data_IF_484910305029
#
_entry.id   IF_484910305029
#
_cell.length_a   1.000
_cell.length_b   1.000
_cell.length_c   1.000
_cell.angle_alpha   90.00
_cell.angle_beta   90.00
_cell.angle_gamma   90.00
#
_symmetry.space_group_name_H-M   'P 1'
#
loop_
_entity.id
_entity.type
_entity.pdbx_description
1 polymer ?
#
# COMPACT_ATOMS: atom_id res chain seq x y z
N UNK A 1 36.00 7.21 53.52
CA UNK A 1 36.42 7.64 52.45
C UNK A 1 35.41 6.43 51.51
N UNK A 2 34.30 6.39 50.81
CA UNK A 2 33.31 5.97 50.27
C UNK A 2 33.36 6.41 48.71
N UNK A 3 33.91 6.04 47.79
CA UNK A 3 34.15 6.46 46.44
C UNK A 3 32.58 5.92 45.78
N UNK A 4 31.72 7.01 45.54
CA UNK A 4 30.51 7.11 45.09
C UNK A 4 30.99 6.99 43.43
N UNK A 5 30.36 5.68 43.16
CA UNK A 5 30.46 5.88 41.56
C UNK A 5 29.43 6.69 40.64
N UNK A 6 30.03 7.63 39.81
CA UNK A 6 29.67 8.35 39.34
C UNK A 6 28.61 7.49 38.49
N UNK A 7 27.20 8.38 37.86
CA UNK A 7 25.81 7.67 37.06
C UNK A 7 26.81 7.24 35.82
N UNK A 8 26.29 6.33 35.25
CA UNK A 8 26.57 6.09 33.61
C UNK A 8 26.26 7.77 32.77
N UNK A 9 27.16 8.11 32.50
CA UNK A 9 26.83 9.44 31.35
C UNK A 9 25.48 9.29 30.50
N UNK A 10 24.93 9.61 30.42
CA UNK A 10 23.96 10.01 29.57
C UNK A 10 24.06 9.91 27.83
N UNK A 11 24.68 9.07 27.14
CA UNK A 11 24.56 9.25 25.98
C UNK A 11 23.34 9.98 25.40
N UNK A 12 23.74 11.18 24.97
CA UNK A 12 22.25 12.14 23.94
C UNK A 12 22.86 11.25 22.86
N UNK A 13 21.87 9.94 22.03
CA UNK A 13 21.63 10.03 21.29
C UNK A 13 21.71 11.35 19.85
N UNK A 14 22.71 11.42 19.16
CA UNK A 14 22.73 12.26 18.71
C UNK A 14 21.44 12.10 17.19
N UNK A 15 21.03 12.71 17.21
CA UNK A 15 19.97 12.59 16.21
C UNK A 15 20.38 12.33 14.29
N UNK A 16 19.78 11.91 13.88
CA UNK A 16 20.44 11.44 12.24
C UNK A 16 20.49 12.39 11.36
N UNK A 17 19.98 13.23 11.92
CA UNK A 17 19.49 15.01 10.90
C UNK A 17 21.30 15.63 11.37
N UNK A 18 21.87 15.11 12.51
CA UNK A 18 23.30 15.70 13.17
C UNK A 18 24.93 15.46 12.20
N UNK A 19 24.14 14.23 11.39
CA UNK A 19 25.28 14.04 10.18
C UNK A 19 24.96 15.24 9.26
N UNK A 20 26.25 15.49 8.73
CA UNK A 20 26.43 17.36 7.54
C UNK A 20 25.77 16.43 6.27
N UNK A 21 26.48 15.37 6.37
CA UNK A 21 26.43 14.48 4.79
C UNK A 21 25.05 13.99 4.53
N UNK A 22 23.90 14.12 5.97
CA UNK A 22 22.67 13.25 5.79
C UNK A 22 22.25 11.99 5.20
N UNK A 23 23.40 11.46 5.63
CA UNK A 23 23.49 9.55 5.31
C UNK A 23 22.56 9.02 5.83
N UNK A 24 21.75 8.08 5.30
CA UNK A 24 20.97 7.01 5.30
C UNK A 24 21.92 6.18 6.57
N UNK A 25 21.37 5.84 7.46
CA UNK A 25 22.00 4.85 8.75
C UNK A 25 22.10 3.76 7.67
N UNK A 26 23.31 2.28 8.57
CA UNK A 26 23.65 1.57 7.51
C UNK A 26 22.36 0.24 7.65
N UNK A 27 21.76 0.76 9.14
CA UNK A 27 20.76 -0.37 9.52
C UNK A 27 19.46 -0.29 8.93
N UNK A 28 18.93 0.76 8.35
CA UNK A 28 17.89 0.85 7.36
C UNK A 28 17.79 0.06 6.08
N UNK A 29 18.97 0.28 5.41
CA UNK A 29 19.45 -0.63 4.00
C UNK A 29 19.59 -2.40 4.42
N UNK A 30 20.84 -2.56 5.53
CA UNK A 30 21.03 -3.64 5.95
C UNK A 30 19.74 -4.71 6.41
N UNK A 31 18.93 -3.89 6.94
CA UNK A 31 17.27 -4.59 7.51
C UNK A 31 16.13 -4.58 6.35
N UNK A 32 16.26 -3.87 5.58
CA UNK A 32 15.43 -3.47 4.53
C UNK A 32 14.77 -4.89 4.18
N UNK A 33 13.70 -4.93 3.64
CA UNK A 33 12.77 -6.21 3.01
C UNK A 33 13.47 -6.41 1.49
N UNK A 34 13.22 -7.82 1.42
CA UNK A 34 13.16 -8.09 0.07
C UNK A 34 12.22 -8.57 -0.80
N UNK A 35 11.48 -8.31 -1.95
CA UNK A 35 10.43 -8.28 -2.30
C UNK A 35 10.49 -9.49 -3.39
N UNK A 36 9.61 -10.76 -3.21
CA UNK A 36 9.39 -11.96 -4.03
C UNK A 36 8.33 -11.01 -4.64
N UNK A 37 8.20 -11.16 -5.69
CA UNK A 37 7.44 -10.21 -7.19
C UNK A 37 6.54 -11.74 -7.54
N UNK A 38 5.49 -11.80 -7.70
CA UNK A 38 4.64 -13.09 -8.44
C UNK A 38 4.76 -13.12 -9.65
N UNK A 39 5.53 -14.21 -10.18
CA UNK A 39 6.16 -14.80 -11.52
C UNK A 39 5.40 -14.73 -12.68
N UNK A 40 3.39 -14.59 -12.48
CA UNK A 40 2.84 -14.38 -13.38
C UNK A 40 2.48 -13.11 -13.79
N UNK A 41 2.72 -11.87 -12.65
CA UNK A 41 2.35 -10.18 -12.50
C UNK A 41 3.11 -9.41 -13.55
N UNK A 42 2.07 -9.16 -14.36
CA UNK A 42 3.09 -8.25 -15.61
C UNK A 42 2.96 -6.91 -14.64
N UNK A 43 2.54 -6.24 -13.36
CA UNK A 43 2.22 -4.68 -12.87
C UNK A 43 3.89 -5.07 -12.39
N UNK A 44 4.80 -4.36 -12.29
CA UNK A 44 6.21 -4.50 -12.07
C UNK A 44 5.71 -3.26 -10.82
N UNK A 45 7.26 -3.18 -9.92
CA UNK A 45 7.51 -2.07 -8.80
C UNK A 45 7.72 -0.42 -10.42
N UNK A 46 7.08 0.55 -9.67
CA UNK A 46 7.07 1.51 -10.60
C UNK A 46 7.24 2.93 -10.70
N UNK A 47 8.47 3.57 -11.36
CA UNK A 47 8.80 4.87 -11.22
C UNK A 47 7.84 5.71 -10.33
N UNK A 48 7.80 6.49 -9.24
CA UNK A 48 6.84 7.41 -8.96
C UNK A 48 7.03 8.90 -9.34
N UNK A 49 7.76 9.31 -10.01
CA UNK A 49 7.91 10.53 -10.50
C UNK A 49 7.12 10.81 -12.37
N UNK A 50 7.60 8.93 -12.91
CA UNK A 50 7.44 8.73 -14.46
C UNK A 50 5.85 8.70 -13.93
N UNK A 51 5.44 8.40 -12.86
CA UNK A 51 4.09 8.10 -12.83
C UNK A 51 2.89 9.40 -13.02
N UNK A 52 3.89 10.47 -11.82
CA UNK A 52 3.09 11.96 -12.14
C UNK A 52 2.69 12.85 -13.47
N UNK A 53 4.01 12.38 -14.19
CA UNK A 53 4.50 12.79 -15.46
C UNK A 53 3.10 11.82 -16.76
N UNK A 54 2.93 10.80 -16.13
CA UNK A 54 1.35 10.39 -16.92
C UNK A 54 0.75 10.31 -16.49
N UNK A 55 0.08 11.61 -15.46
CA UNK A 55 -1.37 11.66 -15.19
C UNK A 55 -1.68 13.33 -15.43
N UNK A 56 -2.94 13.97 -15.31
CA UNK A 56 -3.52 15.11 -15.36
C UNK A 56 -4.18 15.38 -14.22
N UNK A 57 -3.59 16.35 -12.81
CA UNK A 57 -4.72 16.67 -12.14
C UNK A 57 -6.55 16.74 -12.54
N UNK A 58 -7.25 15.87 -12.04
CA UNK A 58 -8.44 16.40 -12.40
C UNK A 58 -9.18 16.32 -11.03
N UNK A 59 -10.60 17.40 -11.17
CA UNK A 59 -11.60 17.32 -9.96
C UNK A 59 -12.74 17.05 -10.93
N UNK A 60 -13.70 15.84 -10.51
CA UNK A 60 -14.78 15.58 -10.81
C UNK A 60 -14.52 15.59 -12.71
N UNK A 61 -13.78 14.62 -12.86
CA UNK A 61 -13.16 14.38 -14.73
C UNK A 61 -12.76 15.71 -14.96
N UNK A 62 -12.53 16.57 -14.49
CA UNK A 62 -12.33 18.10 -15.30
C UNK A 62 -11.04 18.29 -14.97
N UNK A 63 -9.96 18.49 -15.76
CA UNK A 63 -8.58 19.32 -15.64
C UNK A 63 -8.15 20.28 -14.47
N UNK A 64 -7.60 20.33 -13.37
CA UNK A 64 -7.37 21.43 -12.79
C UNK A 64 -6.33 22.60 -13.54
N UNK A 65 -6.61 23.46 -14.26
CA UNK A 65 -6.15 24.90 -14.96
C UNK A 65 -5.04 25.08 -13.97
N UNK A 66 -4.31 26.16 -15.01
CA UNK A 66 -2.84 27.11 -14.90
C UNK A 66 -2.26 26.11 -13.62
N UNK A 67 -1.56 24.83 -13.71
CA UNK A 67 -0.75 24.08 -13.12
C UNK A 67 0.54 24.44 -13.75
N UNK A 68 1.83 24.44 -13.42
CA UNK A 68 3.16 24.23 -13.53
C UNK A 68 3.03 22.74 -13.94
N UNK A 69 4.40 22.47 -14.67
CA UNK A 69 4.42 21.02 -14.56
C UNK A 69 5.31 20.32 -12.99
N UNK A 70 4.06 19.76 -13.19
CA UNK A 70 4.30 18.68 -11.79
C UNK A 70 5.52 17.51 -11.98
N UNK A 71 5.58 17.45 -10.51
CA UNK A 71 7.17 16.93 -10.08
C UNK A 71 6.67 16.09 -8.60
N UNK A 72 7.79 15.64 -7.91
CA UNK A 72 7.71 15.15 -6.58
C UNK A 72 8.23 16.58 -5.68
N UNK A 73 8.34 17.64 -5.91
CA UNK A 73 9.03 18.53 -5.58
C UNK A 73 7.88 19.65 -5.31
N UNK A 74 6.52 19.75 -5.84
CA UNK A 74 5.59 20.42 -6.19
C UNK A 74 4.30 19.90 -5.99
N UNK A 75 4.35 18.68 -6.30
CA UNK A 75 2.67 18.00 -5.82
C UNK A 75 1.78 18.68 -5.02
N UNK A 76 2.36 18.94 -4.16
CA UNK A 76 1.47 19.52 -2.82
C UNK A 76 1.09 21.03 -3.02
N UNK A 77 1.58 21.61 -3.92
CA UNK A 77 0.26 22.90 -4.48
C UNK A 77 -0.91 22.47 -4.98
N UNK A 78 -1.37 21.15 -5.43
CA UNK A 78 -2.45 20.51 -5.70
C UNK A 78 -3.52 20.65 -4.26
N UNK A 79 -2.80 20.45 -3.14
CA UNK A 79 -3.38 20.68 -2.21
C UNK A 79 -4.05 22.58 -1.78
N UNK A 80 -4.45 23.10 -2.65
CA UNK A 80 -4.84 24.41 -2.54
C UNK A 80 -5.77 24.86 -3.41
N UNK A 81 -6.28 23.37 -4.38
CA UNK A 81 -7.24 23.31 -4.83
C UNK A 81 -8.64 23.44 -4.72
N UNK A 82 -9.63 24.71 -5.38
CA UNK A 82 -10.71 24.08 -4.44
C UNK A 82 -11.41 22.99 -4.43
N UNK A 83 -11.92 22.10 -3.92
CA UNK A 83 -12.54 20.90 -4.32
C UNK A 83 -13.41 21.13 -3.01
N UNK A 84 -15.17 20.94 -3.89
CA UNK A 84 -16.56 20.60 -2.75
C UNK A 84 -16.13 18.82 -1.96
N UNK A 85 -17.01 19.13 -1.11
CA UNK A 85 -16.64 17.54 0.40
C UNK A 85 -17.00 16.77 -0.21
N UNK A 86 -17.68 16.80 -1.75
CA UNK A 86 -17.02 14.90 -2.30
C UNK A 86 -16.35 14.78 -3.25
N UNK A 87 -15.77 16.01 -3.39
CA UNK A 87 -13.99 15.28 -4.64
C UNK A 87 -13.15 15.86 -4.15
N UNK A 88 -12.08 15.08 -5.03
CA UNK A 88 -10.77 15.66 -4.23
C UNK A 88 -10.15 15.09 -5.41
N UNK A 89 -8.55 16.02 -5.41
CA UNK A 89 -7.75 15.90 -6.86
C UNK A 89 -7.18 14.63 -6.88
N UNK A 90 -7.35 14.04 -8.33
CA UNK A 90 -6.72 12.72 -8.80
C UNK A 90 -5.48 12.94 -9.98
N UNK A 91 -4.99 12.21 -9.92
CA UNK A 91 -3.72 12.27 -10.85
C UNK A 91 -4.29 10.99 -11.85
N UNK A 92 -5.18 11.67 -12.55
CA UNK A 92 -5.76 10.64 -13.49
C UNK A 92 -5.20 10.48 -15.06
N UNK A 93 -5.14 9.11 -15.16
CA UNK A 93 -4.08 8.47 -16.56
C UNK A 93 -4.38 9.13 -17.97
N UNK A 94 -3.06 10.12 -18.18
CA UNK A 94 -3.23 10.80 -19.57
C UNK A 94 -3.54 10.07 -20.74
N UNK A 95 -3.84 8.40 -20.20
CA UNK A 95 -4.21 7.05 -21.34
C UNK A 95 -5.22 6.90 -21.12
N UNK A 96 -5.69 5.65 -22.19
CA UNK A 96 -6.70 4.92 -21.67
C UNK A 96 -6.80 3.58 -21.24
N UNK A 97 -6.71 3.68 -19.55
CA UNK A 97 -6.16 2.18 -19.02
C UNK A 97 -6.33 1.03 -19.16
N UNK A 98 -7.40 1.03 -20.16
CA UNK A 98 -7.81 -0.52 -20.74
C UNK A 98 -7.22 -0.61 -22.34
N UNK A 99 -6.22 -0.28 -22.69
CA UNK A 99 -5.00 -0.26 -23.50
C UNK A 99 -3.82 -0.77 -22.84
N UNK A 100 -3.89 -0.70 -21.27
CA UNK A 100 -2.97 -1.16 -20.58
C UNK A 100 -1.47 -0.51 -21.35
N UNK A 101 -1.36 0.92 -21.28
CA UNK A 101 -0.14 1.40 -21.89
C UNK A 101 0.67 0.91 -20.76
N UNK A 102 2.56 1.27 -21.71
CA UNK A 102 3.59 0.61 -21.31
C UNK A 102 3.83 0.57 -19.98
N UNK A 103 3.95 2.05 -19.58
CA UNK A 103 4.10 2.85 -18.20
C UNK A 103 3.01 1.97 -17.12
N UNK A 104 2.34 1.55 -17.00
CA UNK A 104 1.38 0.95 -16.10
C UNK A 104 2.15 -0.81 -15.82
N UNK A 105 2.84 -1.21 -16.36
CA UNK A 105 3.90 -2.39 -16.26
C UNK A 105 5.00 -2.48 -15.44
N UNK A 106 5.35 -0.58 -15.19
CA UNK A 106 6.65 -0.67 -14.47
C UNK A 106 7.95 -1.44 -14.98
N UNK A 107 9.15 -1.50 -14.36
CA UNK A 107 10.48 -2.30 -14.11
C UNK A 107 10.38 -3.80 -13.95
N UNK A 108 10.75 -4.62 -14.64
CA UNK A 108 10.74 -6.12 -13.95
C UNK A 108 12.73 -5.60 -13.65
N UNK A 109 13.04 -6.62 -12.20
CA UNK A 109 14.24 -5.89 -11.49
C UNK A 109 14.79 -7.63 -12.29
N UNK A 110 16.43 -6.95 -11.83
CA UNK A 110 17.07 -8.33 -12.55
C UNK A 110 17.54 -8.95 -11.67
N UNK A 111 18.35 -9.65 -12.30
CA UNK A 111 18.97 -11.42 -11.38
C UNK A 111 19.42 -11.00 -10.02
N UNK A 112 19.66 -9.22 -9.45
CA UNK A 112 20.08 -8.93 -8.51
C UNK A 112 19.25 -8.20 -7.80
N UNK A 113 18.11 -8.23 -7.99
CA UNK A 113 16.76 -7.48 -7.81
C UNK A 113 16.93 -5.86 -8.05
N UNK A 114 17.20 -5.51 -8.80
CA UNK A 114 17.89 -4.23 -9.13
C UNK A 114 16.48 -3.34 -9.69
N UNK A 115 16.49 -2.09 -9.69
CA UNK A 115 15.46 -1.00 -11.07
C UNK A 115 17.12 -0.39 -11.25
N UNK A 116 17.08 0.06 -12.97
CA UNK A 116 17.63 1.00 -13.65
C UNK A 116 17.47 1.85 -14.14
N UNK A 117 15.98 1.81 -13.92
CA UNK A 117 14.91 3.20 -14.83
C UNK A 117 13.92 4.08 -13.71
N UNK A 118 13.94 2.86 -12.86
CA UNK A 118 12.69 3.24 -11.79
C UNK A 118 13.18 3.78 -10.46
N UNK A 119 12.93 4.61 -9.88
CA UNK A 119 13.07 4.64 -8.18
C UNK A 119 11.28 4.34 -7.73
N UNK A 120 11.19 2.92 -7.39
CA UNK A 120 9.66 2.66 -6.73
C UNK A 120 9.47 2.89 -5.50
N UNK A 121 10.70 2.79 -4.98
CA UNK A 121 10.60 2.62 -2.87
C UNK A 121 10.75 4.06 -2.72
N UNK A 122 9.96 4.54 -1.54
CA UNK A 122 10.30 6.00 -0.99
C UNK A 122 10.33 5.19 0.75
N UNK A 123 11.69 5.29 1.28
CA UNK A 123 11.74 5.04 2.94
C UNK A 123 11.79 6.12 3.79
N UNK A 124 11.12 6.28 4.47
CA UNK A 124 10.65 7.55 5.52
C UNK A 124 10.75 6.82 6.65
N UNK A 125 11.88 7.21 7.80
CA UNK A 125 12.03 7.13 9.05
C UNK A 125 12.04 8.09 9.70
N UNK A 126 10.98 7.54 10.79
CA UNK A 126 10.44 8.20 12.29
C UNK A 126 10.91 8.11 13.21
N UNK A 127 11.77 8.70 14.07
CA UNK A 127 12.51 9.05 15.02
C UNK A 127 11.48 9.06 16.05
N UNK A 128 10.37 8.36 16.47
CA UNK A 128 9.52 8.18 17.69
C UNK A 128 10.26 8.86 19.09
N UNK A 129 11.68 8.35 19.39
CA UNK A 129 12.33 8.42 20.46
C UNK A 129 13.87 8.46 20.17
N UNK A 130 14.91 8.59 20.98
CA UNK A 130 15.90 8.70 21.01
C UNK A 130 16.75 7.40 21.01
N UNK A 131 15.98 6.31 20.97
CA UNK A 131 16.15 4.63 20.27
C UNK A 131 15.08 3.94 19.90
N UNK A 132 14.03 4.58 19.80
CA UNK A 132 13.08 3.64 19.12
C UNK A 132 12.71 4.86 17.84
N UNK A 133 13.46 4.20 16.60
CA UNK A 133 12.87 3.75 15.03
C UNK A 133 11.96 3.70 14.50
N UNK A 134 10.57 4.08 13.75
CA UNK A 134 9.84 2.93 12.96
C UNK A 134 10.54 3.66 11.37
N UNK A 135 10.91 2.78 10.24
CA UNK A 135 10.96 2.80 9.10
C UNK A 135 10.53 1.78 7.86
N UNK A 136 9.41 2.85 7.46
CA UNK A 136 8.63 2.23 6.38
C UNK A 136 9.44 2.24 5.31
N UNK A 137 9.01 1.33 4.69
CA UNK A 137 9.40 1.00 3.03
C UNK A 137 8.51 0.99 2.33
N UNK A 138 7.76 2.06 1.45
CA UNK A 138 6.36 2.28 0.77
C UNK A 138 7.11 1.99 -0.57
N UNK A 139 6.79 0.79 -1.41
CA UNK A 139 6.43 0.60 -2.23
C UNK A 139 5.42 0.30 -3.43
N UNK A 140 5.73 1.39 -4.62
CA UNK A 140 4.77 1.46 -5.81
C UNK A 140 4.36 1.24 -7.15
N UNK A 141 3.63 0.97 -7.04
CA UNK A 141 3.08 0.27 -8.50
C UNK A 141 1.86 1.03 -9.35
N UNK A 142 2.17 1.59 -10.85
CA UNK A 142 1.57 2.59 -11.63
C UNK A 142 -0.18 1.52 -11.81
N UNK A 143 -0.41 0.55 -11.21
CA UNK A 143 -1.53 -0.16 -11.83
C UNK A 143 -1.47 -0.99 -10.79
N UNK A 144 -2.57 -1.22 -9.90
CA UNK A 144 -3.47 -2.70 -9.02
C UNK A 144 -4.50 -3.29 -10.42
N UNK A 145 -3.99 -4.18 -10.64
CA UNK A 145 -5.14 -5.14 -11.53
C UNK A 145 -6.07 -5.65 -10.80
N UNK A 146 -6.18 -5.71 -9.21
CA UNK A 146 -7.16 -6.12 -8.41
C UNK A 146 -7.61 -7.63 -8.38
N UNK A 147 -8.61 -8.14 -7.88
CA UNK A 147 -8.80 -9.35 -7.79
C UNK A 147 -9.65 -10.13 -9.13
N UNK A 148 -9.38 -11.65 -9.58
CA UNK A 148 -10.15 -12.10 -10.62
C UNK A 148 -11.06 -12.65 -9.83
N UNK A 149 -12.40 -13.24 -10.31
CA UNK A 149 -13.21 -14.07 -9.99
C UNK A 149 -12.51 -15.45 -9.37
N UNK A 150 -11.72 -15.82 -10.14
CA UNK A 150 -10.63 -16.83 -9.44
C UNK A 150 -10.17 -16.97 -7.90
N UNK A 151 -10.06 -15.71 -8.04
CA UNK A 151 -9.44 -15.30 -6.19
C UNK A 151 -10.55 -15.20 -5.54
N UNK A 152 -11.45 -15.95 -5.53
CA UNK A 152 -13.32 -15.56 -4.87
C UNK A 152 -13.26 -17.33 -4.33
N UNK A 153 -13.45 -17.57 -2.93
CA UNK A 153 -14.07 -18.15 -2.07
C UNK A 153 -15.51 -18.41 -2.72
N UNK A 154 -15.48 -19.94 -2.53
CA UNK A 154 -17.08 -20.56 -2.48
C UNK A 154 -17.62 -20.11 -1.17
N UNK A 155 -18.96 -19.96 -0.73
CA UNK A 155 -20.23 -19.66 -2.14
C UNK A 155 -19.92 -18.54 -3.19
N UNK A 156 -19.32 -17.64 -2.41
CA UNK A 156 -19.11 -16.62 -2.98
C UNK A 156 -19.00 -16.24 -4.98
N UNK A 157 -18.23 -16.83 -4.98
CA UNK A 157 -17.56 -16.96 -6.23
C UNK A 157 -18.60 -17.43 -7.22
N UNK A 158 -19.41 -18.80 -6.88
CA UNK A 158 -21.44 -19.05 -7.60
C UNK A 158 -21.96 -17.64 -7.58
N UNK A 159 -22.08 -16.68 -7.35
CA UNK A 159 -22.56 -15.70 -7.03
C UNK A 159 -22.30 -14.51 -7.72
N UNK A 160 -21.07 -14.49 -8.54
CA UNK A 160 -20.20 -13.68 -9.41
C UNK A 160 -21.16 -14.08 -10.96
N UNK A 161 -22.04 -15.35 -10.84
CA UNK A 161 -23.10 -15.23 -12.36
C UNK A 161 -22.34 -14.74 -13.56
N UNK A 162 -21.74 -15.59 -13.93
CA UNK A 162 -20.82 -15.87 -15.05
C UNK A 162 -20.14 -14.08 -15.60
N UNK A 163 -19.46 -13.99 -14.52
CA UNK A 163 -18.14 -12.81 -14.84
C UNK A 163 -16.84 -13.50 -14.65
N UNK A 164 -16.96 -14.70 -15.90
CA UNK A 164 -15.94 -15.95 -16.00
C UNK A 164 -15.02 -15.92 -17.08
N UNK A 165 -14.79 -14.30 -17.64
CA UNK A 165 -14.02 -14.09 -18.83
C UNK A 165 -12.32 -13.71 -18.52
N UNK A 166 -11.70 -13.97 -17.46
CA UNK A 166 -10.73 -13.67 -17.35
C UNK A 166 -10.82 -12.21 -16.43
N UNK A 167 -11.79 -11.45 -15.92
CA UNK A 167 -12.15 -10.14 -15.72
C UNK A 167 -11.64 -9.76 -14.57
N UNK A 168 -10.62 -8.68 -13.99
CA UNK A 168 -10.47 -8.07 -12.84
C UNK A 168 -11.23 -7.29 -11.86
N UNK A 169 -11.16 -6.68 -10.80
CA UNK A 169 -12.42 -5.92 -10.27
C UNK A 169 -11.75 -5.28 -9.21
N UNK A 170 -12.01 -4.23 -8.90
CA UNK A 170 -10.78 -3.47 -7.46
C UNK A 170 -9.95 -2.59 -8.52
N UNK A 171 -9.62 -2.53 -9.50
CA UNK A 171 -8.80 -2.40 -10.62
C UNK A 171 -8.38 -0.83 -9.96
N UNK A 172 -7.04 -0.08 -9.88
CA UNK A 172 -7.19 1.31 -9.70
C UNK A 172 -5.65 1.73 -10.21
N UNK A 173 -5.49 2.95 -11.06
CA UNK A 173 -4.50 3.30 -11.02
C UNK A 173 -3.32 4.02 -9.92
N UNK A 174 -1.96 3.65 -9.75
CA UNK A 174 -1.18 3.62 -8.68
C UNK A 174 -1.91 2.82 -7.80
N UNK A 175 -0.72 2.56 -6.92
CA UNK A 175 -0.81 1.88 -5.94
C UNK A 175 0.08 1.65 -4.57
N UNK A 176 0.62 2.34 -3.25
CA UNK A 176 1.19 2.05 -2.41
C UNK A 176 1.14 0.97 -1.08
N UNK A 177 1.61 0.28 -1.48
CA UNK A 177 2.00 -0.95 -0.80
C UNK A 177 3.31 -1.34 0.49
N UNK A 178 3.15 -1.12 1.71
CA UNK A 178 3.91 -0.95 2.29
C UNK A 178 4.49 -1.72 3.15
N UNK A 179 6.48 -1.90 3.86
CA UNK A 179 6.16 -2.82 5.19
C UNK A 179 6.97 -1.39 5.86
N UNK A 180 6.22 -1.85 7.28
CA UNK A 180 7.29 -1.15 8.42
C UNK A 180 8.26 -1.83 9.56
N UNK A 181 9.68 -1.53 9.67
CA UNK A 181 10.77 -2.26 10.75
C UNK A 181 10.73 -1.39 11.54
N UNK A 182 10.53 -1.93 12.81
CA UNK A 182 10.57 -0.98 14.08
C UNK A 182 11.54 -1.35 14.88
N UNK A 183 12.50 -0.49 14.78
CA UNK A 183 14.24 -0.40 15.61
C UNK A 183 14.05 -0.22 16.94
N UNK A 184 15.12 -0.40 17.47
CA UNK A 184 15.96 -0.41 19.30
C UNK A 184 16.86 0.07 18.96
N UNK A 185 17.79 1.01 19.12
CA UNK A 185 19.29 0.84 18.63
C UNK A 185 20.42 0.55 17.60
N UNK A 186 19.43 0.77 17.06
CA UNK A 186 19.44 0.49 15.54
C UNK A 186 19.74 -1.21 15.57
N UNK A 187 19.27 -1.94 15.83
CA UNK A 187 18.38 -3.74 16.05
C UNK A 187 17.11 -3.69 15.77
N UNK A 188 16.37 -3.96 14.66
CA UNK A 188 15.09 -5.01 14.68
C UNK A 188 14.66 -4.92 15.19
N UNK A 189 13.40 -5.25 15.42
CA UNK A 189 12.75 -5.92 17.18
C UNK A 189 11.17 -6.20 16.40
N UNK A 190 10.71 -5.66 15.11
CA UNK A 190 9.63 -6.55 14.40
C UNK A 190 9.36 -6.03 13.16
N UNK A 191 8.47 -6.65 12.26
CA UNK A 191 8.10 -5.40 11.12
C UNK A 191 6.11 -6.39 10.74
N UNK A 192 5.59 -5.00 10.13
CA UNK A 192 4.41 -5.00 9.53
C UNK A 192 4.38 -5.38 8.10
N UNK A 193 3.28 -5.97 7.68
CA UNK A 193 3.36 -6.22 6.18
C UNK A 193 1.89 -5.86 5.66
N UNK A 194 1.83 -4.65 5.04
CA UNK A 194 0.24 -3.79 4.27
C UNK A 194 -0.42 -4.95 3.81
N UNK A 195 -1.49 -4.67 3.98
CA UNK A 195 -2.44 -6.31 3.33
C UNK A 195 -3.80 -5.30 3.05
N UNK A 196 -4.04 -4.87 2.08
CA UNK A 196 -5.28 -3.87 1.89
C UNK A 196 -5.31 -2.86 2.57
N UNK A 197 -6.56 -2.76 3.42
CA UNK A 197 -6.80 -2.22 4.26
C UNK A 197 -6.32 -2.16 6.17
N UNK A 198 -5.48 -3.42 5.97
CA UNK A 198 -4.87 -4.23 6.86
C UNK A 198 -3.47 -4.32 7.17
N UNK A 199 -3.25 -5.47 7.50
CA UNK A 199 -1.99 -6.06 7.71
C UNK A 199 -1.46 -7.35 8.90
N UNK A 200 -0.48 -7.95 8.64
CA UNK A 200 -0.07 -8.78 9.68
C UNK A 200 1.71 -8.52 10.49
N UNK A 201 1.16 -8.06 11.51
CA UNK A 201 2.89 -8.05 12.20
C UNK A 201 4.03 -9.47 12.76
N UNK A 202 5.04 -9.16 12.77
CA UNK A 202 5.96 -10.26 13.44
C UNK A 202 7.39 -9.33 14.42
N UNK A 203 7.29 -9.95 15.58
CA UNK A 203 8.43 -9.92 16.25
C UNK A 203 9.28 -10.76 15.30
N UNK A 204 10.92 -9.60 15.05
CA UNK A 204 11.75 -10.04 14.69
C UNK A 204 12.44 -11.75 14.31
N UNK A 205 12.20 -12.24 16.17
CA UNK A 205 12.39 -13.11 16.04
C UNK A 205 11.92 -14.50 15.78
N UNK A 206 10.33 -13.91 15.49
CA UNK A 206 9.28 -15.38 15.16
C UNK A 206 9.47 -16.16 14.50
N UNK A 207 9.31 -17.21 14.27
CA UNK A 207 10.01 -18.48 13.55
C UNK A 207 9.05 -18.06 11.85
N UNK A 208 8.08 -17.76 12.35
CA UNK A 208 7.34 -17.27 10.99
C UNK A 208 8.10 -16.39 9.84
N UNK A 209 8.78 -15.79 10.15
CA UNK A 209 9.74 -14.69 9.27
C UNK A 209 10.95 -14.73 9.10
N UNK A 210 10.65 -15.08 8.05
CA UNK A 210 11.65 -15.78 6.85
C UNK A 210 12.85 -14.35 6.71
N UNK A 211 13.72 -14.60 6.81
CA UNK A 211 15.32 -13.53 6.58
C UNK A 211 16.49 -14.15 5.50
N UNK A 212 16.62 -13.78 4.83
CA UNK A 212 17.49 -13.66 3.85
C UNK A 212 18.67 -12.36 4.23
N UNK A 213 19.68 -12.97 4.68
CA UNK A 213 20.79 -12.53 5.20
C UNK A 213 20.70 -11.29 5.89
N UNK A 214 20.14 -10.92 6.94
CA UNK A 214 19.13 -10.52 7.90
C UNK A 214 17.90 -9.47 7.38
N UNK A 215 17.70 -9.44 6.26
CA UNK A 215 16.73 -8.73 5.42
C UNK A 215 14.99 -9.76 5.23
N UNK A 216 14.29 -9.16 5.52
CA UNK A 216 12.82 -9.88 5.74
C UNK A 216 12.43 -9.99 4.04
N UNK A 217 12.17 -11.25 4.29
CA UNK A 217 11.54 -11.93 2.91
C UNK A 217 9.65 -10.94 2.88
N UNK A 218 9.79 -10.61 1.69
CA UNK A 218 7.90 -10.42 1.21
C UNK A 218 7.81 -10.74 -0.14
N UNK A 219 6.14 -11.24 0.06
CA UNK A 219 5.57 -11.86 -1.16
C UNK A 219 4.78 -11.25 -1.75
N UNK A 220 4.88 -10.37 -2.72
CA UNK A 220 4.15 -9.17 -3.24
C UNK A 220 2.76 -10.45 -3.74
N UNK A 221 1.83 -10.16 -3.59
CA UNK A 221 0.17 -10.92 -4.39
C UNK A 221 -0.01 -10.61 -5.48
N UNK A 222 -0.30 -11.65 -6.46
CA UNK A 222 -0.77 -11.50 -7.84
C UNK A 222 -2.18 -10.14 -7.81
N UNK A 223 -1.56 -9.22 -8.44
CA UNK A 223 -2.87 -8.42 -9.17
C UNK A 223 -2.86 -6.98 -8.26
N UNK A 224 -2.68 -7.82 -6.35
CA UNK A 224 -3.18 -6.55 -5.92
C UNK A 224 -2.00 -5.96 -5.11
N UNK A 225 -0.97 -6.60 -5.04
CA UNK A 225 0.34 -6.15 -4.32
C UNK A 225 0.58 -6.47 -3.07
N UNK A 226 -0.59 -7.14 -2.05
CA UNK A 226 -0.65 -7.15 -1.07
C UNK A 226 0.97 -7.61 -0.41
N UNK A 227 1.17 -7.24 0.99
CA UNK A 227 2.13 -8.32 1.53
C UNK A 227 2.14 -9.33 2.39
N UNK A 228 2.77 -10.51 2.00
CA UNK A 228 2.72 -11.13 3.26
C UNK A 228 3.91 -11.89 3.42
N UNK A 229 4.25 -12.67 4.82
CA UNK A 229 5.33 -12.89 5.07
C UNK A 229 5.91 -15.04 4.70
N UNK A 230 5.03 -15.24 3.53
CA UNK A 230 5.23 -16.48 3.19
C UNK A 230 4.36 -16.86 1.55
N UNK A 231 5.27 -17.11 0.75
CA UNK A 231 4.60 -17.57 -0.31
C UNK A 231 2.81 -18.50 -0.17
N UNK A 232 2.16 -18.97 -1.21
CA UNK A 232 0.81 -19.59 -1.27
C UNK A 232 -0.01 -18.71 -1.11
N UNK A 233 -1.28 -19.29 -1.04
CA UNK A 233 -2.80 -18.52 -0.87
C UNK A 233 -3.33 -18.05 0.40
N UNK A 234 -3.36 -17.01 0.57
CA UNK A 234 -3.72 -16.51 1.28
C UNK A 234 -5.29 -15.57 1.45
N UNK A 235 -6.01 -16.18 3.00
CA UNK A 235 -7.53 -15.36 2.44
C UNK A 235 -7.37 -13.65 3.36
N UNK A 236 -8.48 -12.88 2.60
CA UNK A 236 -8.10 -11.75 3.18
C UNK A 236 -10.05 -11.32 3.30
N UNK A 237 -10.20 -10.65 3.93
CA UNK A 237 -11.99 -10.02 3.49
C UNK A 237 -12.88 -11.52 4.30
N UNK A 238 -12.70 -12.75 4.59
CA UNK A 238 -13.26 -14.10 4.53
C UNK A 238 -13.62 -14.63 3.04
N UNK A 239 -12.87 -13.92 1.81
CA UNK A 239 -13.36 -14.63 1.07
C UNK A 239 -12.56 -14.42 -0.01
N UNK A 240 -11.76 -13.15 -0.70
CA UNK A 240 -10.71 -13.42 -1.41
C UNK A 240 -9.58 -13.83 -0.64
N UNK A 241 -8.66 -14.10 -2.33
CA UNK A 241 -7.37 -15.30 -1.97
C UNK A 241 -6.51 -14.20 -2.68
N UNK A 242 -5.47 -13.65 -1.96
CA UNK A 242 -4.20 -13.70 -2.67
C UNK A 242 -2.92 -14.75 -3.27
N UNK A 243 -2.67 -14.74 -4.11
CA UNK A 243 -1.69 -15.33 -4.79
C UNK A 243 -0.42 -15.19 -4.72
N UNK A 244 0.61 -16.03 -3.46
CA UNK A 244 2.31 -15.35 -3.87
C UNK A 244 2.86 -16.55 -4.10
N UNK A 245 4.01 -16.17 -4.44
CA UNK A 245 5.07 -16.77 -4.84
C UNK A 245 6.77 -16.48 -4.91
N UNK A 246 7.71 -17.20 -5.19
CA UNK A 246 9.04 -16.95 -5.25
C UNK A 246 9.20 -16.36 -6.98
N UNK A 247 8.58 -15.30 -7.42
CA UNK A 247 8.69 -15.04 -9.04
C UNK A 247 10.06 -14.33 -9.00
N UNK A 248 10.48 -13.35 -9.65
CA UNK A 248 11.41 -12.42 -9.29
C UNK A 248 11.77 -11.79 -7.74
N UNK A 249 12.71 -11.66 -7.72
CA UNK A 249 13.30 -10.83 -6.75
C UNK A 249 13.76 -9.33 -6.39
N UNK A 250 13.05 -8.52 -5.97
CA UNK A 250 13.28 -7.43 -5.74
C UNK A 250 14.31 -6.24 -4.37
N UNK A 251 14.73 -5.72 -4.57
CA UNK A 251 15.35 -5.46 -3.81
C UNK A 251 15.17 -3.53 -3.63
N UNK A 252 14.07 -3.22 -2.79
CA UNK A 252 13.66 -2.12 -3.01
C UNK A 252 14.88 -0.77 -2.58
N UNK A 253 15.75 -0.98 -1.75
CA UNK A 253 16.46 -0.25 -1.57
C UNK A 253 17.55 0.14 -2.18
N UNK A 254 17.66 -1.08 -3.52
CA UNK A 254 18.83 -0.63 -4.35
C UNK A 254 18.94 0.85 -5.28
N UNK A 255 17.14 1.45 -5.59
CA UNK A 255 16.82 2.29 -5.99
C UNK A 255 15.75 2.78 -5.19
N UNK A 256 16.10 4.14 -4.05
CA UNK A 256 15.10 4.64 -3.33
C UNK A 256 15.30 5.91 -3.05
N UNK A 257 14.62 6.62 -2.98
CA UNK A 257 14.44 7.80 -2.06
C UNK A 257 13.93 7.79 -0.52
N UNK A 258 14.95 8.39 0.21
CA UNK A 258 15.46 8.21 1.78
C UNK A 258 15.14 8.96 2.36
N UNK A 259 14.72 9.00 3.50
CA UNK A 259 13.86 10.73 4.02
C UNK A 259 13.88 10.20 5.57
N UNK A 260 14.46 11.30 6.08
CA UNK A 260 13.76 11.17 8.30
C UNK A 260 12.75 12.08 7.92
N UNK A 261 11.29 11.42 9.11
CA UNK A 261 10.58 12.80 9.04
C UNK A 261 10.31 12.76 10.73
N UNK A 262 9.78 14.16 11.32
CA UNK A 262 9.70 14.98 12.17
C UNK A 262 8.34 14.41 13.27
N UNK A 263 8.39 13.51 13.79
CA UNK A 263 7.21 12.67 14.42
C UNK A 263 5.92 14.10 14.92
N UNK A 264 6.85 14.96 15.39
CA UNK A 264 6.14 16.35 15.56
C UNK A 264 5.40 17.03 14.51
N UNK A 265 5.94 17.63 14.27
CA UNK A 265 5.68 18.67 12.68
C UNK A 265 4.88 17.76 11.63
N UNK A 266 6.03 16.98 11.21
CA UNK A 266 5.77 15.89 9.96
C UNK A 266 6.64 16.53 8.67
N UNK A 267 7.46 17.17 9.26
CA UNK A 267 8.60 17.60 8.36
C UNK A 267 9.26 16.79 8.03
N UNK A 268 9.23 16.47 6.20
CA UNK A 268 10.36 15.86 6.09
C UNK A 268 11.50 16.10 5.21
N UNK A 269 12.51 15.42 5.90
CA UNK A 269 13.76 15.88 5.47
C UNK A 269 15.07 15.00 4.36
N UNK A 270 15.17 15.17 3.50
CA UNK A 270 15.64 14.26 2.24
C UNK A 270 17.07 13.83 2.99
N UNK A 271 17.76 12.79 2.48
CA UNK A 271 18.74 11.67 3.38
C UNK A 271 19.14 10.78 1.75
N UNK A 272 20.46 11.02 2.18
CA UNK A 272 21.23 10.13 0.68
C UNK A 272 21.73 8.68 0.94
N UNK A 273 22.19 8.09 0.23
CA UNK A 273 22.88 6.64 0.11
C UNK A 273 24.16 7.38 -0.22
N UNK A 274 25.26 6.57 1.39
CA UNK A 274 26.16 6.93 1.60
C UNK A 274 27.30 7.08 0.24
N UNK A 275 27.11 5.94 -0.60
CA UNK A 275 27.50 5.94 -1.89
C UNK A 275 27.42 6.77 -2.97
N UNK A 276 26.51 7.29 -2.75
CA UNK A 276 25.78 8.61 -3.81
C UNK A 276 25.07 9.94 -2.75
N UNK A 277 26.43 10.72 -2.88
CA UNK A 277 26.17 11.78 -1.72
C UNK A 277 25.88 13.02 -2.70
N UNK A 278 24.53 12.97 -3.48
CA UNK A 278 23.59 14.22 -4.81
C UNK A 278 23.64 15.21 -4.20
N UNK A 279 24.16 16.44 -5.01
CA UNK A 279 23.95 17.63 -4.77
C UNK A 279 22.51 17.82 -4.50
N UNK A 280 22.61 18.68 -2.88
CA UNK A 280 21.00 19.42 -2.79
C UNK A 280 20.02 20.50 -3.73
N UNK A 281 20.26 19.83 -4.86
CA UNK A 281 19.48 20.64 -5.82
C UNK A 281 17.90 20.67 -5.60
N UNK A 282 17.48 19.56 -4.96
CA UNK A 282 16.04 19.46 -4.97
C UNK A 282 15.87 18.43 -3.31
N UNK A 283 14.75 18.50 -2.71
CA UNK A 283 14.09 17.99 -1.26
C UNK A 283 13.25 16.88 -1.91
N UNK A 284 12.56 16.41 -3.35
CA UNK A 284 11.49 15.37 -3.15
C UNK A 284 10.84 14.95 -2.65
N UNK A 285 10.44 16.42 -1.75
CA UNK A 285 9.74 16.32 -0.24
C UNK A 285 8.22 16.77 -0.95
N UNK A 286 7.72 17.16 -1.69
CA UNK A 286 6.08 16.95 -1.77
C UNK A 286 5.28 15.84 -2.33
N UNK A 287 5.49 15.27 -2.95
CA UNK A 287 5.22 13.68 -3.04
C UNK A 287 4.07 12.99 -1.64
N UNK A 288 5.01 13.32 -0.55
CA UNK A 288 4.13 12.89 0.55
C UNK A 288 3.27 13.45 1.05
N UNK A 289 3.27 15.05 0.45
CA UNK A 289 1.90 15.62 1.24
C UNK A 289 0.79 16.48 0.46
N UNK A 290 0.53 15.39 -0.37
CA UNK A 290 -0.20 15.35 -1.50
C UNK A 290 -0.98 14.56 -1.11
N UNK A 291 -2.38 15.63 -0.69
CA UNK A 291 -3.48 14.80 -0.26
C UNK A 291 -4.60 14.12 -0.94
N UNK A 292 -4.63 14.29 -2.27
CA UNK A 292 -5.65 13.38 -3.35
C UNK A 292 -5.04 12.01 -3.34
N UNK A 293 -5.35 11.46 -4.61
CA UNK A 293 -5.72 9.82 -5.15
C UNK A 293 -4.48 10.19 -6.03
N UNK A 294 -3.60 8.99 -5.58
CA UNK A 294 -2.63 8.33 -6.85
C UNK A 294 -3.53 7.89 -7.90
N UNK A 295 -4.03 8.10 -8.62
CA UNK A 295 -4.92 7.54 -9.70
C UNK A 295 -6.00 8.18 -10.03
N UNK A 296 -6.95 7.48 -11.23
CA UNK A 296 -7.99 7.55 -11.74
C UNK A 296 -8.89 8.00 -10.66
N UNK A 297 -10.19 8.70 -10.96
CA UNK A 297 -11.26 8.60 -10.14
C UNK A 297 -11.90 7.15 -10.29
N UNK A 298 -13.36 6.71 -9.44
CA UNK A 298 -13.90 5.72 -10.09
C UNK A 298 -14.91 5.99 -10.70
N UNK A 299 -14.62 5.43 -11.98
CA UNK A 299 -15.67 5.17 -13.13
C UNK A 299 -17.17 5.58 -12.82
N UNK A 300 -17.82 6.50 -13.48
CA UNK A 300 -19.29 6.70 -13.48
C UNK A 300 -20.05 5.38 -13.50
N UNK A 301 -20.96 5.16 -13.22
CA UNK A 301 -21.64 3.73 -13.63
C UNK A 301 -21.89 3.32 -14.69
N UNK A 302 -22.51 4.33 -15.45
CA UNK A 302 -23.01 4.48 -16.73
C UNK A 302 -21.43 4.56 -17.70
N UNK A 303 -20.09 4.52 -17.44
CA UNK A 303 -18.94 4.63 -18.12
C UNK A 303 -18.95 2.96 -18.89
N UNK A 304 -18.87 3.24 -20.36
CA UNK A 304 -18.69 1.59 -20.82
C UNK A 304 -17.72 0.57 -20.48
N UNK A 305 -16.89 1.27 -19.71
CA UNK A 305 -15.69 0.49 -19.71
C UNK A 305 -15.90 -0.18 -18.00
N UNK A 306 -16.80 0.38 -17.13
CA UNK A 306 -16.93 0.43 -15.72
C UNK A 306 -17.96 -0.82 -15.98
N UNK A 307 -18.05 -2.24 -15.03
CA UNK A 307 -18.80 -2.98 -14.58
C UNK A 307 -18.80 -3.40 -13.12
N UNK A 308 -20.43 -3.80 -12.91
CA UNK A 308 -20.65 -3.77 -11.47
C UNK A 308 -21.24 -5.56 -10.90
N UNK A 309 -20.17 -6.01 -10.25
CA UNK A 309 -21.04 -7.51 -9.42
C UNK A 309 -22.49 -6.63 -9.18
N UNK A 310 -23.39 -7.59 -9.43
CA UNK A 310 -24.80 -7.13 -9.54
C UNK A 310 -24.86 -7.36 -7.58
N UNK A 311 -24.68 -8.60 -7.34
CA UNK A 311 -25.00 -9.24 -5.56
C UNK A 311 -24.14 -8.14 -4.34
N UNK A 312 -22.92 -7.60 -5.08
CA UNK A 312 -22.37 -7.19 -4.24
C UNK A 312 -21.67 -5.69 -4.21
N UNK A 313 -21.98 -5.19 -5.50
CA UNK A 313 -21.88 -3.92 -5.56
C UNK A 313 -20.33 -3.49 -6.00
N UNK A 314 -19.74 -4.31 -6.36
CA UNK A 314 -17.78 -4.41 -6.52
C UNK A 314 -17.88 -3.63 -7.92
N UNK A 315 -17.53 -2.64 -7.98
CA UNK A 315 -16.81 -2.65 -9.36
C UNK A 315 -15.37 -2.61 -10.01
N UNK A 316 -15.52 -2.73 -10.97
CA UNK A 316 -14.16 -2.92 -11.64
C UNK A 316 -13.18 -2.34 -11.74
N UNK A 317 -13.61 -0.78 -11.98
CA UNK A 317 -12.58 0.36 -11.76
C UNK A 317 -13.15 1.34 -10.38
N UNK A 318 -11.98 1.35 -9.72
CA UNK A 318 -12.38 1.95 -8.28
C UNK A 318 -11.12 3.10 -8.60
N UNK A 319 -11.42 4.16 -7.39
CA UNK A 319 -10.10 5.57 -7.23
C UNK A 319 -9.06 4.77 -6.83
N UNK A 320 -8.01 5.24 -7.06
CA UNK A 320 -6.42 5.32 -6.64
C UNK A 320 -6.69 5.15 -5.53
N UNK A 321 -5.45 4.89 -4.68
CA UNK A 321 -5.63 5.10 -3.28
C UNK A 321 -4.55 6.81 -2.87
N UNK A 322 -4.94 6.61 -1.61
CA UNK A 322 -4.44 8.07 -1.30
C UNK A 322 -2.70 8.12 -0.68
N UNK A 323 -2.22 8.79 -0.66
CA UNK A 323 -0.67 8.83 -0.15
C UNK A 323 -0.10 8.40 0.81
N UNK A 324 1.55 8.54 1.13
CA UNK A 324 1.73 7.60 2.22
C UNK A 324 1.87 7.79 3.48
N UNK A 325 1.12 9.65 3.58
CA UNK A 325 0.99 10.46 4.97
C UNK A 325 -0.15 9.86 5.57
N UNK A 326 -1.10 9.41 4.52
CA UNK A 326 -2.27 8.26 5.26
C UNK A 326 -1.84 7.22 5.82
N UNK A 327 -0.98 6.59 5.59
CA UNK A 327 -0.65 5.15 6.23
C UNK A 327 0.01 5.23 7.78
N UNK A 328 -0.75 6.11 8.76
CA UNK A 328 -0.20 6.14 10.23
C UNK A 328 1.07 6.05 10.39
N UNK A 329 2.10 6.92 10.10
CA UNK A 329 3.33 7.54 9.94
C UNK A 329 3.68 7.39 11.06
N UNK A 330 2.62 7.58 12.55
CA UNK A 330 3.47 7.51 14.22
C UNK A 330 2.54 6.41 15.11
N UNK A 331 3.16 5.88 14.96
CA UNK A 331 2.17 4.28 15.84
C UNK A 331 2.53 3.90 17.01
N UNK A 332 1.80 3.53 17.96
CA UNK A 332 2.15 2.81 19.29
C UNK A 332 3.05 1.72 19.09
N UNK A 333 2.59 1.01 18.50
CA UNK A 333 2.81 -0.27 18.08
C UNK A 333 3.50 -1.04 16.49
N UNK A 334 3.30 -1.86 16.12
CA UNK A 334 3.71 -2.36 14.45
C UNK A 334 1.97 -1.89 13.52
N UNK A 335 1.33 -2.07 14.05
CA UNK A 335 -0.11 -1.85 13.60
C UNK A 335 -0.27 -0.35 13.78
N UNK A 336 -0.99 0.14 12.56
CA UNK A 336 -2.07 1.43 12.70
C UNK A 336 -2.47 1.09 14.03
N UNK A 337 -2.73 2.65 14.66
CA UNK A 337 -3.48 2.83 16.39
C UNK A 337 -5.19 2.71 15.99
N UNK A 338 -5.22 3.33 14.75
CA UNK A 338 -6.80 3.32 13.99
C UNK A 338 -6.84 2.34 13.41
N UNK A 339 -7.66 1.55 13.08
CA UNK A 339 -7.57 0.40 12.10
C UNK A 339 -9.08 0.89 11.32
N UNK A 340 -9.00 0.69 10.37
CA UNK A 340 -10.21 1.05 9.36
C UNK A 340 -11.28 0.03 9.71
N UNK A 341 -12.50 0.61 10.22
CA UNK A 341 -13.35 0.07 10.15
C UNK A 341 -14.12 -0.89 8.99
N UNK A 342 -13.99 -2.23 9.38
CA UNK A 342 -14.98 -3.04 8.40
C UNK A 342 -16.24 -2.26 7.78
N UNK A 343 -16.72 -2.15 6.36
CA UNK A 343 -17.57 -2.24 5.69
C UNK A 343 -19.19 -3.32 6.45
N UNK A 344 -20.04 -2.81 6.41
CA UNK A 344 -21.18 -3.12 6.82
C UNK A 344 -21.11 -5.11 5.69
N UNK A 345 -20.90 -4.83 4.55
CA UNK A 345 -20.73 -6.27 3.59
C UNK A 345 -19.65 -7.05 3.53
N UNK A 346 -18.50 -6.60 4.16
CA UNK A 346 -17.65 -7.18 4.68
C UNK A 346 -17.90 -8.08 5.80
N UNK A 347 -18.48 -7.15 6.94
CA UNK A 347 -19.08 -8.24 7.89
C UNK A 347 -20.12 -9.00 7.81
N UNK A 348 -21.13 -8.90 6.82
CA UNK A 348 -22.17 -10.37 6.03
C UNK A 348 -21.46 -11.08 5.66
N UNK A 349 -20.25 -10.63 4.47
CA UNK A 349 -19.33 -11.66 4.29
C UNK A 349 -18.99 -12.58 5.04
N UNK A 350 -18.09 -12.09 6.30
CA UNK A 350 -17.45 -12.76 7.78
C UNK A 350 -18.17 -13.68 8.57
N UNK A 351 -19.73 -13.34 8.14
CA UNK A 351 -21.34 -14.07 9.38
C UNK A 351 -21.04 -15.27 8.07
N UNK A 352 -21.21 -14.96 7.10
CA UNK A 352 -22.01 -15.93 5.88
C UNK A 352 -20.49 -17.21 5.40
N UNK A 353 -19.50 -16.89 5.67
CA UNK A 353 -18.34 -17.42 5.41
C UNK A 353 -17.89 -18.21 6.91
N UNK A 354 -18.15 -17.91 8.06
CA UNK A 354 -18.19 -18.73 9.09
C UNK A 354 -19.14 -19.51 9.67
N UNK A 355 -20.36 -19.28 8.44
CA UNK A 355 -21.52 -20.35 8.82
C UNK A 355 -21.26 -21.62 7.63
N UNK A 356 -20.45 -20.86 6.59
CA UNK A 356 -21.10 -21.94 5.55
C UNK A 356 -20.24 -23.35 5.74
N UNK A 357 -19.02 -23.16 6.28
CA UNK A 357 -18.34 -24.68 6.38
C UNK A 357 -19.00 -26.06 7.00
N UNK A 358 -19.63 -25.24 8.12
CA UNK A 358 -20.73 -26.40 8.80
C UNK A 358 -21.86 -26.30 8.92
N UNK A 359 -22.76 -25.40 7.85
CA UNK A 359 -24.38 -25.21 8.30
C UNK A 359 -24.60 -25.09 6.95
N UNK A 360 -24.10 -24.96 5.95
CA UNK A 360 -24.56 -24.01 4.45
C UNK A 360 -24.09 -24.93 3.44
N UNK A 361 -22.86 -25.77 4.02
CA UNK A 361 -22.10 -26.25 2.59
C UNK A 361 -23.75 -27.55 2.04
N UNK A 362 -23.23 -27.63 1.18
CA UNK A 362 -24.18 -28.35 0.34
C UNK A 362 -25.19 -27.87 0.11
N UNK A 363 -26.10 -26.79 0.99
CA UNK A 363 -27.51 -26.12 0.03
C UNK A 363 -27.51 -25.48 -1.45
N UNK A 364 -28.89 -25.60 -1.48
CA UNK A 364 -28.60 -24.67 -3.21
C UNK A 364 -28.48 -23.53 -3.40
N UNK A 365 -28.10 -23.68 -4.44
CA UNK A 365 -27.66 -22.10 -5.01
C UNK A 365 -28.65 -21.13 -4.43
N UNK A 366 -29.95 -21.40 -4.78
CA UNK A 366 -30.91 -20.36 -4.43
C UNK A 366 -31.05 -20.52 -3.01
N UNK A 367 -30.88 -21.37 -1.88
CA UNK A 367 -30.90 -21.24 -0.51
C UNK A 367 -29.96 -20.11 -0.53
N UNK A 368 -28.66 -20.06 -0.52
CA UNK A 368 -27.68 -19.93 -0.08
C UNK A 368 -28.00 -18.14 -0.77
N UNK A 369 -28.49 -17.85 -1.87
CA UNK A 369 -28.95 -16.37 -2.70
C UNK A 369 -29.81 -16.19 -1.94
N UNK A 370 -31.03 -16.14 -1.65
CA UNK A 370 -31.79 -15.77 -0.77
C UNK A 370 -31.27 -15.49 0.94
N UNK A 371 -30.64 -16.00 1.47
CA UNK A 371 -30.06 -15.80 2.84
C UNK A 371 -29.58 -14.29 2.79
N UNK A 372 -28.56 -14.73 1.27
CA UNK A 372 -27.29 -13.81 1.34
C UNK A 372 -28.07 -12.42 1.37
N UNK A 373 -29.48 -12.33 -0.05
CA UNK A 373 -30.01 -11.24 -0.30
C UNK A 373 -30.95 -10.56 1.24
N UNK A 374 -31.46 -11.46 1.73
CA UNK A 374 -32.18 -11.26 3.14
C UNK A 374 -31.12 -10.69 3.71
N UNK A 375 -30.12 -11.36 4.05
CA UNK A 375 -29.00 -10.60 5.08
C UNK A 375 -28.80 -9.25 4.93
N UNK A 376 -28.34 -9.21 3.25
CA UNK A 376 -27.86 -7.71 2.68
C UNK A 376 -29.57 -6.56 3.35
N UNK A 377 -30.06 -7.62 2.42
CA UNK A 377 -31.96 -6.03 2.54
C UNK A 377 -32.10 -6.22 4.13
N UNK A 378 -32.05 -7.46 5.06
CA UNK A 378 -32.76 -6.76 6.01
C UNK A 378 -31.90 -5.92 6.95
N UNK A 379 -30.80 -5.69 6.75
CA UNK A 379 -29.73 -4.92 7.15
C UNK A 379 -29.71 -3.75 6.74
N UNK A 380 -29.75 -3.47 5.27
CA UNK A 380 -30.29 -2.41 4.77
C UNK A 380 -31.62 -1.61 5.04
N UNK A 381 -32.67 -2.41 5.69
CA UNK A 381 -33.96 -1.60 6.20
C UNK A 381 -33.83 -1.51 7.26
N UNK A 382 -32.73 -1.93 8.66
CA UNK A 382 -32.48 -1.84 9.99
C UNK A 382 -31.95 -0.08 9.80
N UNK A 383 -31.22 0.17 8.60
CA UNK A 383 -30.19 1.13 8.50
C UNK A 383 -30.78 2.43 8.39
N UNK A 384 -31.96 2.08 7.49
CA UNK A 384 -32.90 3.20 7.06
C UNK A 384 -33.77 4.06 8.11
N UNK A 385 -33.59 3.05 9.64
CA UNK A 385 -34.42 3.55 10.46
C UNK A 385 -33.59 4.44 11.70
N UNK A 386 -32.20 4.39 11.87
CA UNK A 386 -31.69 4.98 12.78
C UNK A 386 -31.00 6.62 11.67
N UNK A 387 -31.08 7.05 10.86
CA UNK A 387 -30.74 8.19 10.45
C UNK A 387 -31.93 9.36 10.93
#
# INVERSE_FOLDING_TARGET
MLLAKSPPARHATSSMLDDADRTVPEYVTRHAPLVWLHSEDPFRPSDILEHVRRTTPMVNQKPVPGLPVLDLDNLDLLNDVDVDAKHVVALTSNDDITDLPAWLYGETPDETGRLYNATACAVIIVEQSPRDVDVFYFCFYSYDRGANISQVLEPLKSFAMGMADGMHYVCHVGDWEHNMVRFRDGKPTGIYYSQHSSGAAYEWNDARLLLENDRPLVYSAYGSHANFASPGDHVHDSVLVDYCDNGQLWDPVSSAYFYHMDPGSFELTRLFHPESPSAHDSDLTSFLYFNGIWGDAQYASDDPRQRTVPIFGLKRYVSGPQGPIFKELVRKGLFPDKPEPKKFIQLAVEFLMSWYPCCLRGWRFEELREVMITTVDLVLETTSKVD
#
